data_IF_260913827111
#
_entry.id   IF_260913827111
#
_cell.length_a   1.000
_cell.length_b   1.000
_cell.length_c   1.000
_cell.angle_alpha   90.00
_cell.angle_beta   90.00
_cell.angle_gamma   90.00
#
_symmetry.space_group_name_H-M   'P 1'
#
loop_
_entity.id
_entity.type
_entity.pdbx_description
1 polymer ?
#
# COMPACT_ATOMS: atom_id res chain seq x y z
N UNK A 1 9.86 -21.78 5.52
CA UNK A 1 9.55 -21.00 6.22
C UNK A 1 10.61 -19.61 6.11
N UNK A 2 10.67 -18.59 5.65
CA UNK A 2 12.02 -17.70 5.60
C UNK A 2 12.66 -17.29 7.00
N UNK A 3 13.85 -17.32 6.77
CA UNK A 3 14.34 -16.36 7.81
C UNK A 3 14.02 -14.94 7.79
N UNK A 4 13.84 -14.29 8.84
CA UNK A 4 13.85 -12.82 8.89
C UNK A 4 15.41 -12.49 8.48
N UNK A 5 15.01 -11.07 7.43
CA UNK A 5 16.32 -10.70 7.32
C UNK A 5 15.68 -8.71 7.60
N UNK A 6 16.62 -8.02 8.08
CA UNK A 6 16.86 -6.72 8.36
C UNK A 6 17.29 -5.46 7.29
N UNK A 7 16.13 -5.07 6.84
CA UNK A 7 16.61 -3.73 5.91
C UNK A 7 16.19 -2.47 6.28
N UNK A 8 17.26 -2.03 5.78
CA UNK A 8 17.02 -0.37 6.08
C UNK A 8 16.78 0.54 5.00
N UNK A 9 15.19 1.58 5.65
CA UNK A 9 14.64 1.90 4.66
C UNK A 9 15.12 3.69 4.83
N UNK A 10 15.28 4.51 3.90
CA UNK A 10 15.28 5.89 4.14
C UNK A 10 13.96 6.28 3.80
N UNK A 11 13.52 6.90 4.48
CA UNK A 11 12.00 7.94 3.78
C UNK A 11 12.52 9.53 4.13
N UNK A 12 12.05 9.87 2.96
CA UNK A 12 11.70 11.45 2.62
C UNK A 12 10.96 12.04 4.27
N UNK A 13 10.94 12.80 4.60
CA UNK A 13 9.90 13.68 5.87
C UNK A 13 8.61 13.47 5.53
N UNK A 14 8.04 13.83 4.72
CA UNK A 14 6.53 13.38 4.21
C UNK A 14 6.61 11.91 3.97
N UNK A 15 7.43 10.98 3.70
CA UNK A 15 7.17 9.91 3.53
C UNK A 15 6.65 9.29 4.55
N UNK A 16 7.85 9.64 5.83
CA UNK A 16 7.63 9.29 7.33
C UNK A 16 6.28 9.69 7.65
N UNK A 17 6.27 10.90 7.71
CA UNK A 17 5.19 11.25 8.18
C UNK A 17 3.81 11.09 7.80
N UNK A 18 3.19 10.03 6.37
CA UNK A 18 2.25 9.56 5.87
C UNK A 18 2.25 8.20 6.76
N UNK A 19 3.66 7.71 7.08
CA UNK A 19 3.83 6.07 7.51
C UNK A 19 3.14 6.42 9.17
N UNK A 20 3.35 7.30 9.71
CA UNK A 20 3.07 7.61 11.23
C UNK A 20 1.27 8.18 11.25
N UNK A 21 0.95 8.88 10.05
CA UNK A 21 -0.26 8.79 10.58
C UNK A 21 -1.30 7.49 9.87
N UNK A 22 -0.22 6.74 9.01
CA UNK A 22 -1.14 5.43 9.03
C UNK A 22 -1.16 4.60 9.81
N UNK A 23 -0.17 4.53 11.02
CA UNK A 23 0.06 3.93 11.94
C UNK A 23 -0.92 3.83 12.57
N UNK A 24 -0.69 5.53 12.84
CA UNK A 24 -1.89 6.00 14.39
C UNK A 24 -3.36 6.21 13.59
N UNK A 25 -3.77 6.10 12.80
CA UNK A 25 -5.42 5.93 12.30
C UNK A 25 -5.51 4.42 12.63
N UNK A 26 -4.51 3.50 11.91
CA UNK A 26 -4.67 1.99 12.38
C UNK A 26 -4.60 1.28 13.19
N UNK A 27 -4.34 1.78 14.11
CA UNK A 27 -3.56 1.31 14.97
C UNK A 27 -2.41 0.25 15.51
N UNK A 28 -1.49 0.49 14.01
CA UNK A 28 -0.55 -0.17 13.47
C UNK A 28 0.75 -0.11 14.40
N UNK A 29 1.40 -0.53 14.54
CA UNK A 29 2.97 -0.08 14.38
C UNK A 29 3.46 -0.06 13.01
N UNK A 30 4.52 0.45 12.58
CA UNK A 30 5.34 1.28 11.52
C UNK A 30 5.46 -0.20 10.24
N UNK A 31 6.20 -1.10 11.25
CA UNK A 31 6.34 -1.80 10.73
C UNK A 31 5.06 -2.80 10.18
N UNK A 32 4.31 -2.97 11.05
CA UNK A 32 2.80 -3.69 10.23
C UNK A 32 2.36 -3.33 9.48
N UNK A 33 2.22 -1.71 9.44
CA UNK A 33 2.15 -1.21 8.02
C UNK A 33 2.42 -1.44 6.87
N UNK A 34 3.62 -1.45 7.10
CA UNK A 34 5.03 -1.50 6.05
C UNK A 34 4.58 -3.02 5.45
N UNK A 35 4.37 -3.86 6.43
CA UNK A 35 3.93 -5.27 5.59
C UNK A 35 2.75 -5.29 4.74
N UNK A 36 1.54 -4.65 5.74
CA UNK A 36 0.94 -4.78 4.94
C UNK A 36 1.06 -3.61 3.42
N UNK A 37 1.45 -2.71 3.20
CA UNK A 37 1.63 -2.48 1.69
C UNK A 37 2.21 -3.02 0.59
N UNK A 38 3.33 -3.78 1.23
CA UNK A 38 4.12 -4.94 0.77
C UNK A 38 3.05 -6.02 -0.13
N UNK A 39 1.80 -6.32 1.06
CA UNK A 39 0.97 -7.56 0.37
C UNK A 39 0.09 -6.99 0.02
N UNK A 40 -0.42 -5.34 0.01
CA UNK A 40 -1.36 -4.83 -1.65
C UNK A 40 -0.83 -4.97 -2.38
N UNK A 41 0.49 -3.96 -2.35
CA UNK A 41 1.12 -3.97 -3.52
C UNK A 41 1.04 -5.72 -4.98
N UNK A 42 1.78 -6.02 -3.87
CA UNK A 42 1.89 -7.63 -4.74
C UNK A 42 0.70 -7.89 -5.18
N UNK A 43 -0.50 -7.73 -4.18
CA UNK A 43 -1.92 -8.47 -4.72
C UNK A 43 -2.12 -7.41 -5.94
N UNK A 44 -2.19 -6.28 -5.77
CA UNK A 44 -2.72 -5.73 -6.87
C UNK A 44 -1.37 -5.76 -8.60
N UNK A 45 -0.36 -6.30 -8.03
CA UNK A 45 0.67 -5.93 -9.05
C UNK A 45 0.51 -7.75 -10.00
N UNK A 46 0.16 -8.63 -9.19
CA UNK A 46 -0.29 -9.96 -9.72
C UNK A 46 -1.83 -9.69 -10.32
N UNK A 47 -2.28 -8.76 -10.43
CA UNK A 47 -3.36 -8.35 -10.98
C UNK A 47 -3.60 -7.88 -12.56
N UNK A 48 -2.35 -6.82 -12.35
CA UNK A 48 -2.55 -6.09 -13.53
C UNK A 48 -1.43 -6.87 -14.54
N UNK A 49 -0.44 -8.26 -13.66
CA UNK A 49 0.12 -8.98 -15.00
C UNK A 49 -0.55 -9.46 -15.91
N UNK A 50 -1.98 -9.83 -15.06
CA UNK A 50 -2.72 -11.00 -15.62
C UNK A 50 -3.59 -9.96 -16.77
N UNK A 51 -3.28 -8.27 -17.36
CA UNK A 51 -4.03 -7.69 -17.92
C UNK A 51 -5.30 -6.74 -17.20
N UNK A 52 -5.27 -7.42 -15.38
CA UNK A 52 -6.55 -6.29 -15.42
C UNK A 52 -5.93 -5.40 -14.83
N UNK A 53 -7.03 -4.42 -14.92
CA UNK A 53 -6.91 -2.84 -14.58
C UNK A 53 -7.81 -2.54 -12.73
N UNK A 54 -7.45 -2.07 -11.99
CA UNK A 54 -7.77 -1.68 -10.79
C UNK A 54 -8.63 -0.35 -11.03
N UNK A 55 -9.32 -0.22 -10.32
CA UNK A 55 -10.45 0.55 -10.48
C UNK A 55 -11.13 1.44 -8.97
N UNK A 56 -10.96 2.07 -8.49
CA UNK A 56 -11.37 3.33 -7.43
C UNK A 56 -12.68 3.87 -7.77
N UNK A 57 -13.81 2.85 -7.15
CA UNK A 57 -15.44 3.15 -7.07
C UNK A 57 -15.79 3.80 -5.74
N UNK A 58 -16.37 5.20 -6.64
CA UNK A 58 -17.31 5.93 -5.28
C UNK A 58 -18.73 5.64 -5.62
N UNK A 59 -19.30 4.89 -4.46
CA UNK A 59 -21.02 4.93 -4.36
C UNK A 59 -22.03 6.36 -4.81
N UNK A 60 -21.24 6.95 -3.64
CA UNK A 60 -22.34 8.16 -2.77
C UNK A 60 -22.09 9.10 -4.42
N UNK A 61 -20.93 9.17 -5.13
CA UNK A 61 -21.11 10.23 -6.46
C UNK A 61 -20.72 9.41 -7.18
N UNK A 62 -21.44 8.35 -7.45
CA UNK A 62 -21.55 7.55 -8.40
C UNK A 62 -19.75 7.72 -9.55
N UNK A 63 -18.65 7.88 -9.23
CA UNK A 63 -17.98 8.03 -9.44
C UNK A 63 -16.90 6.68 -9.53
N UNK A 64 -16.08 6.55 -10.63
CA UNK A 64 -15.11 5.74 -10.83
C UNK A 64 -14.01 6.37 -11.72
N UNK A 65 -12.60 5.84 -11.18
CA UNK A 65 -11.55 6.13 -11.87
C UNK A 65 -10.66 4.42 -11.59
N UNK A 66 -10.00 4.37 -12.65
CA UNK A 66 -8.86 3.78 -12.68
C UNK A 66 -7.67 3.96 -12.17
N UNK A 67 -7.25 3.34 -11.30
CA UNK A 67 -5.54 3.67 -10.36
C UNK A 67 -4.55 3.25 -11.61
N UNK A 68 -3.77 4.25 -11.61
CA UNK A 68 -2.26 3.89 -12.20
C UNK A 68 -1.34 3.82 -10.87
N UNK A 69 -0.71 2.32 -10.89
CA UNK A 69 0.48 2.04 -10.18
C UNK A 69 2.15 2.44 -11.28
N UNK A 70 2.53 3.51 -11.03
CA UNK A 70 3.28 3.59 -11.58
C UNK A 70 4.94 3.61 -10.59
#
# INVERSE_FOLDING_TARGET
MGQKRTMTLNLSEEEMSSLDQLALRNDMSKTAVIRKAIRIYLTLEKRMQKGEHIFVEDELHQARAELLLV
#
